data_IF_893011137368
#
_entry.id   IF_893011137368
#
_cell.length_a   1.000
_cell.length_b   1.000
_cell.length_c   1.000
_cell.angle_alpha   90.00
_cell.angle_beta   90.00
_cell.angle_gamma   90.00
#
_symmetry.space_group_name_H-M   'P 1'
#
loop_
_entity.id
_entity.type
_entity.pdbx_description
1 polymer ?
#
# COMPACT_ATOMS: atom_id res chain seq x y z
N UNK A 1 4.13 18.61 21.30
CA UNK A 1 5.57 17.98 20.64
C UNK A 1 6.48 19.04 19.29
N UNK A 2 7.31 19.16 19.36
CA UNK A 2 8.27 19.95 19.00
C UNK A 2 8.03 20.24 17.33
N UNK A 3 7.98 20.81 16.59
CA UNK A 3 8.35 21.90 15.63
C UNK A 3 9.30 22.54 15.34
N UNK A 4 9.60 22.40 14.22
CA UNK A 4 10.99 22.61 13.37
C UNK A 4 11.11 24.16 13.34
N UNK A 5 9.88 25.18 13.50
CA UNK A 5 9.60 26.69 14.12
C UNK A 5 9.40 26.62 15.52
N UNK A 6 9.73 26.04 17.08
CA UNK A 6 9.90 26.33 17.76
C UNK A 6 11.23 25.55 18.74
N UNK A 7 12.19 24.97 17.75
CA UNK A 7 13.04 24.64 18.46
C UNK A 7 14.24 24.86 19.39
N UNK A 8 14.44 24.40 20.56
CA UNK A 8 15.22 24.65 22.05
C UNK A 8 16.30 24.97 21.23
N UNK A 9 16.49 26.40 21.64
CA UNK A 9 18.22 26.62 20.87
C UNK A 9 19.13 26.79 22.14
N UNK A 10 20.24 26.05 22.42
CA UNK A 10 21.20 26.09 23.67
C UNK A 10 21.30 27.41 23.35
N UNK A 11 22.04 28.54 24.83
CA UNK A 11 21.86 29.82 24.72
C UNK A 11 23.33 30.38 24.10
N UNK A 12 23.28 31.21 23.20
CA UNK A 12 24.56 31.58 22.41
C UNK A 12 25.04 30.85 21.21
N UNK A 13 23.90 30.32 20.44
CA UNK A 13 23.94 29.91 18.65
C UNK A 13 22.96 30.58 18.31
N UNK A 14 23.09 30.61 16.96
CA UNK A 14 21.58 31.27 15.85
C UNK A 14 20.56 30.20 16.00
N UNK A 15 19.19 30.75 15.94
CA UNK A 15 18.62 30.29 16.15
C UNK A 15 18.08 29.22 15.30
N UNK A 16 18.13 27.84 15.88
CA UNK A 16 17.99 26.74 14.93
C UNK A 16 19.24 25.57 14.41
N UNK A 17 20.57 26.80 15.27
CA UNK A 17 21.75 25.56 15.08
C UNK A 17 21.63 24.79 16.13
N UNK A 18 21.70 24.02 15.95
CA UNK A 18 21.52 22.64 17.26
C UNK A 18 22.40 21.83 17.13
N UNK A 19 23.37 21.87 16.47
CA UNK A 19 24.63 21.01 16.14
C UNK A 19 25.68 22.00 16.53
N UNK A 20 25.74 23.31 16.78
CA UNK A 20 26.80 24.38 17.01
C UNK A 20 27.63 24.74 16.05
N UNK A 21 27.67 24.11 14.56
CA UNK A 21 28.22 24.36 13.42
C UNK A 21 27.94 25.85 12.78
N UNK A 22 27.34 27.01 13.04
CA UNK A 22 27.27 28.57 13.27
C UNK A 22 26.65 28.22 11.34
N UNK A 23 25.59 27.23 11.02
CA UNK A 23 25.21 26.74 9.58
C UNK A 23 23.89 26.20 9.99
N UNK A 24 22.71 26.39 9.18
CA UNK A 24 21.73 25.97 9.95
C UNK A 24 21.43 24.82 8.43
N UNK A 25 21.62 23.66 8.64
CA UNK A 25 21.16 22.95 7.82
C UNK A 25 20.91 21.41 7.97
N UNK A 26 20.63 20.06 7.29
CA UNK A 26 20.08 18.79 7.99
C UNK A 26 21.27 18.24 9.01
N UNK A 27 22.26 18.69 9.42
CA UNK A 27 22.62 18.16 10.39
C UNK A 27 22.60 18.75 11.71
N UNK A 28 21.34 19.96 11.91
CA UNK A 28 20.76 20.76 12.67
C UNK A 28 19.08 20.09 12.80
N UNK A 29 18.32 19.58 11.89
CA UNK A 29 17.59 18.23 11.70
C UNK A 29 17.56 17.15 12.75
N UNK A 30 18.83 16.75 12.25
CA UNK A 30 19.41 15.52 12.75
C UNK A 30 19.49 15.50 14.56
N UNK A 31 20.11 16.55 14.79
CA UNK A 31 20.26 17.36 16.38
C UNK A 31 19.19 17.45 17.00
N UNK A 32 18.21 18.19 15.94
CA UNK A 32 16.85 18.21 16.70
C UNK A 32 15.87 17.00 16.84
N UNK A 33 16.15 15.90 15.94
CA UNK A 33 15.17 14.55 16.17
C UNK A 33 15.97 13.94 17.46
N UNK A 34 17.42 14.27 17.69
CA UNK A 34 17.81 13.40 19.16
C UNK A 34 17.74 14.06 20.30
N UNK A 35 17.32 15.88 19.86
CA UNK A 35 17.19 16.22 20.99
C UNK A 35 15.70 16.44 21.67
N UNK A 36 15.03 15.90 20.72
CA UNK A 36 13.05 15.87 21.35
C UNK A 36 13.38 14.28 21.66
N UNK A 37 13.69 13.22 21.39
CA UNK A 37 13.88 11.99 21.68
C UNK A 37 14.51 11.80 23.24
N UNK A 38 15.53 12.57 23.56
CA UNK A 38 16.16 12.52 24.55
C UNK A 38 14.88 13.86 25.64
N UNK A 39 14.12 14.91 25.49
CA UNK A 39 13.35 15.13 26.11
C UNK A 39 11.88 14.09 26.57
N UNK A 40 11.87 13.41 25.27
CA UNK A 40 10.75 12.04 25.98
C UNK A 40 11.15 11.04 26.42
N UNK A 41 13.20 11.01 26.70
CA UNK A 41 13.38 10.18 27.60
C UNK A 41 12.97 8.66 26.87
N UNK A 42 13.15 8.68 25.27
CA UNK A 42 13.42 7.86 24.08
C UNK A 42 14.74 7.03 24.61
N UNK A 43 14.82 5.79 23.89
CA UNK A 43 16.22 5.45 24.10
C UNK A 43 16.92 5.16 22.86
N UNK A 44 16.13 5.65 21.86
CA UNK A 44 16.65 6.34 20.34
C UNK A 44 16.60 7.47 20.11
N UNK A 45 16.93 8.27 18.93
CA UNK A 45 16.51 9.16 18.61
C UNK A 45 15.18 8.93 17.57
N UNK A 46 14.52 9.71 17.37
CA UNK A 46 13.26 9.93 16.29
C UNK A 46 13.97 9.51 14.67
N UNK A 47 13.37 8.43 13.98
CA UNK A 47 13.84 8.31 12.52
C UNK A 47 12.85 9.45 11.81
N UNK A 48 13.93 9.41 10.41
CA UNK A 48 13.38 10.42 9.76
C UNK A 48 12.11 9.51 9.09
N UNK A 49 10.76 9.93 9.08
CA UNK A 49 9.47 9.58 8.16
C UNK A 49 8.53 9.35 9.55
N UNK A 50 8.73 9.72 10.60
CA UNK A 50 8.53 9.60 11.68
C UNK A 50 6.98 10.89 12.15
N UNK A 51 6.47 11.30 11.21
CA UNK A 51 5.79 12.28 11.38
C UNK A 51 4.89 12.88 12.81
N UNK A 52 4.55 11.70 13.39
CA UNK A 52 3.58 11.57 14.41
C UNK A 52 4.67 12.03 15.57
N UNK A 53 6.19 12.08 15.89
CA UNK A 53 6.84 11.59 16.91
C UNK A 53 6.54 10.62 17.95
N UNK A 54 5.87 9.43 17.16
CA UNK A 54 5.70 8.22 18.03
C UNK A 54 6.69 7.41 18.52
N UNK A 55 7.62 7.37 17.88
CA UNK A 55 9.11 6.44 17.70
C UNK A 55 8.97 5.21 16.91
N UNK A 56 8.10 5.28 16.12
CA UNK A 56 7.77 4.00 14.88
C UNK A 56 7.63 4.99 14.00
N UNK A 57 8.20 4.63 12.37
CA UNK A 57 8.22 4.86 10.96
C UNK A 57 6.68 3.80 10.59
N UNK A 58 5.41 4.46 10.50
CA UNK A 58 4.87 3.58 10.10
C UNK A 58 3.65 3.94 9.14
N UNK A 59 2.38 3.37 9.31
CA UNK A 59 1.45 3.69 8.16
C UNK A 59 0.60 5.20 8.56
N UNK A 60 1.15 5.21 9.97
CA UNK A 60 0.14 6.49 10.52
C UNK A 60 1.08 7.91 9.83
N UNK A 61 2.28 7.62 10.20
CA UNK A 61 2.96 8.67 9.18
C UNK A 61 2.78 9.02 7.80
N UNK A 62 2.55 7.39 7.05
CA UNK A 62 2.32 7.56 6.02
C UNK A 62 0.79 8.32 5.65
N UNK A 63 -0.23 8.21 5.96
CA UNK A 63 -1.16 9.24 6.26
C UNK A 63 -1.56 10.64 6.23
N UNK A 64 -0.29 10.74 7.13
CA UNK A 64 0.34 12.00 7.41
C UNK A 64 0.49 13.04 6.09
N UNK A 65 1.46 12.28 5.87
CA UNK A 65 2.59 12.40 4.69
C UNK A 65 1.47 12.57 3.37
N UNK A 66 0.57 11.59 3.29
CA UNK A 66 -0.54 11.32 2.22
C UNK A 66 -1.22 13.02 2.42
N UNK A 67 -2.11 13.28 3.49
CA UNK A 67 -3.03 14.26 3.45
C UNK A 67 -1.97 15.56 3.00
N UNK A 68 -0.98 15.86 2.87
CA UNK A 68 0.04 17.05 2.94
C UNK A 68 0.54 16.98 1.71
N UNK A 69 0.62 16.11 0.90
CA UNK A 69 1.71 15.95 -0.16
C UNK A 69 1.31 17.20 -1.19
N UNK A 70 2.45 17.55 -1.75
CA UNK A 70 2.72 18.57 -2.31
C UNK A 70 1.64 19.80 -1.60
N UNK A 71 2.38 20.02 -1.04
CA UNK A 71 1.47 21.62 0.08
C UNK A 71 2.92 22.16 0.26
N UNK A 72 3.25 23.56 0.57
CA UNK A 72 4.36 23.93 1.02
C UNK A 72 4.14 24.19 2.17
N UNK A 73 4.96 23.50 2.75
CA UNK A 73 5.20 23.38 4.51
C UNK A 73 6.65 23.08 5.26
N UNK A 74 6.15 23.72 6.53
CA UNK A 74 7.50 24.36 7.02
C UNK A 74 7.86 23.12 7.80
N UNK A 75 6.86 22.18 8.26
CA UNK A 75 6.23 21.35 9.85
C UNK A 75 6.74 20.13 9.37
N UNK A 76 7.49 19.94 10.13
CA UNK A 76 7.54 18.20 10.72
C UNK A 76 6.25 17.51 10.50
N UNK A 77 5.48 17.96 11.41
CA UNK A 77 3.91 16.80 11.24
C UNK A 77 2.94 16.71 10.12
N UNK A 78 3.57 17.56 8.94
CA UNK A 78 3.13 17.70 7.63
C UNK A 78 3.92 16.89 6.58
N UNK A 79 4.68 15.81 7.19
CA UNK A 79 5.79 15.35 6.28
C UNK A 79 6.84 15.76 5.73
N UNK A 80 7.12 16.96 5.97
CA UNK A 80 8.63 17.52 5.56
C UNK A 80 9.58 16.91 6.23
N UNK A 81 10.49 15.77 5.61
CA UNK A 81 11.05 15.10 6.30
C UNK A 81 12.67 15.99 5.54
N UNK A 82 12.55 16.41 4.67
CA UNK A 82 13.72 16.94 3.92
C UNK A 82 14.30 18.59 4.23
N UNK A 83 13.10 19.14 5.45
CA UNK A 83 12.97 20.64 5.62
C UNK A 83 13.16 21.67 4.39
N UNK A 84 12.86 21.13 3.30
CA UNK A 84 12.67 21.81 1.66
C UNK A 84 11.73 22.53 1.09
N UNK A 85 10.95 22.57 2.77
CA UNK A 85 9.60 23.83 2.18
C UNK A 85 8.52 23.20 1.66
N UNK A 86 8.69 22.05 1.30
CA UNK A 86 7.43 21.31 0.07
C UNK A 86 7.56 19.90 1.02
N UNK A 87 6.17 19.48 1.04
CA UNK A 87 6.27 17.64 0.80
C UNK A 87 6.16 17.44 -0.21
N UNK A 88 7.13 16.51 -0.59
CA UNK A 88 6.84 15.95 -1.73
C UNK A 88 7.28 14.78 -1.78
N UNK A 89 7.78 13.68 -3.10
CA UNK A 89 8.33 12.60 -3.29
C UNK A 89 9.61 12.49 -2.73
N UNK A 90 10.49 13.18 -2.34
CA UNK A 90 11.44 13.19 -1.44
C UNK A 90 11.43 12.95 -0.35
N UNK A 91 10.39 13.62 0.25
CA UNK A 91 9.72 13.33 1.93
C UNK A 91 9.04 11.63 2.16
N UNK A 92 8.72 11.21 0.99
CA UNK A 92 8.37 9.99 0.69
C UNK A 92 9.09 8.97 0.39
N UNK A 93 9.93 9.24 -0.12
CA UNK A 93 11.73 8.58 -0.01
C UNK A 93 11.78 8.35 1.16
N UNK A 94 12.34 8.60 1.98
CA UNK A 94 12.51 9.18 3.40
C UNK A 94 12.14 8.39 4.29
N UNK A 95 10.35 8.46 4.42
CA UNK A 95 9.65 7.40 5.30
C UNK A 95 9.93 5.94 4.42
N UNK A 96 9.54 5.81 3.11
CA UNK A 96 9.72 4.46 2.32
C UNK A 96 11.22 3.44 3.03
N UNK A 97 12.21 4.74 2.98
CA UNK A 97 13.86 4.08 3.51
C UNK A 97 13.87 3.96 5.40
N UNK A 98 12.71 4.29 6.09
CA UNK A 98 12.75 3.75 7.36
C UNK A 98 11.55 3.34 7.85
N UNK A 99 10.55 3.30 7.09
CA UNK A 99 9.26 2.50 7.61
C UNK A 99 10.07 1.17 8.11
N UNK A 100 9.31 0.53 9.12
CA UNK A 100 9.30 -1.08 9.68
C UNK A 100 8.19 -1.65 8.85
N UNK A 101 9.60 -2.56 7.78
CA UNK A 101 8.84 -3.80 7.37
C UNK A 101 8.20 -4.66 7.86
N UNK A 102 6.68 -4.11 8.94
CA UNK A 102 5.84 -5.04 9.22
C UNK A 102 5.26 -5.73 8.67
N UNK A 103 5.95 -6.77 7.66
CA UNK A 103 5.51 -8.00 6.69
C UNK A 103 4.80 -8.94 7.61
N UNK A 104 4.08 -8.52 8.45
CA UNK A 104 3.10 -9.76 8.42
C UNK A 104 2.57 -10.46 7.39
N UNK A 105 3.66 -11.69 6.97
CA UNK A 105 3.04 -12.83 5.72
C UNK A 105 1.74 -13.47 6.24
N UNK A 106 0.60 -12.08 5.99
CA UNK A 106 -0.65 -12.68 6.11
C UNK A 106 -0.70 -13.50 4.96
N UNK A 107 -1.02 -14.71 4.61
CA UNK A 107 -0.82 -15.81 3.51
C UNK A 107 -2.11 -15.36 2.92
N UNK A 108 -2.47 -14.17 2.03
CA UNK A 108 -3.82 -14.02 1.36
C UNK A 108 -4.31 -15.28 0.47
N UNK A 109 -5.43 -15.52 0.95
CA UNK A 109 -5.87 -16.99 0.21
C UNK A 109 -6.14 -16.62 -1.35
N UNK A 110 -5.32 -16.85 -2.15
CA UNK A 110 -5.88 -16.61 -3.25
C UNK A 110 -7.19 -16.23 -3.84
N UNK A 111 -7.68 -15.45 -4.18
CA UNK A 111 -8.84 -14.92 -5.02
C UNK A 111 -8.42 -15.08 -6.71
N UNK A 112 -8.87 -16.37 -6.76
CA UNK A 112 -8.99 -17.57 -8.17
C UNK A 112 -8.94 -16.23 -8.91
N UNK A 113 -8.06 -16.07 -9.91
CA UNK A 113 -8.85 -14.90 -10.80
C UNK A 113 -9.78 -16.18 -11.71
N UNK A 114 -10.92 -14.78 -12.40
CA UNK A 114 -12.13 -15.50 -12.93
C UNK A 114 -12.47 -16.46 -13.48
N UNK A 115 -12.14 -17.71 -13.18
CA UNK A 115 -11.78 -19.33 -13.92
C UNK A 115 -13.11 -19.29 -14.11
N UNK A 116 -14.41 -18.90 -13.00
CA UNK A 116 -15.47 -19.52 -12.77
C UNK A 116 -16.11 -19.05 -13.86
N UNK A 117 -15.68 -18.02 -14.96
CA UNK A 117 -16.68 -17.32 -15.83
C UNK A 117 -16.56 -18.53 -16.98
N UNK A 118 -15.27 -19.27 -17.56
CA UNK A 118 -14.88 -19.86 -18.40
C UNK A 118 -15.64 -21.30 -18.18
N UNK A 119 -15.15 -21.93 -16.93
CA UNK A 119 -16.35 -23.25 -16.78
C UNK A 119 -17.87 -23.06 -16.91
N UNK A 120 -18.37 -22.52 -16.62
CA UNK A 120 -19.95 -21.52 -16.45
C UNK A 120 -20.44 -21.69 -18.08
N UNK A 121 -19.58 -21.56 -18.69
CA UNK A 121 -19.78 -20.94 -20.59
C UNK A 121 -19.81 -22.52 -20.87
N UNK A 122 -18.32 -23.53 -20.93
CA UNK A 122 -18.47 -24.26 -21.32
C UNK A 122 -19.51 -25.39 -21.03
N UNK A 123 -19.82 -25.46 -19.73
CA UNK A 123 -20.97 -26.07 -19.13
C UNK A 123 -22.42 -26.12 -19.90
N UNK A 124 -22.80 -24.67 -20.28
CA UNK A 124 -23.93 -24.36 -20.90
C UNK A 124 -23.71 -24.37 -22.27
N UNK A 125 -22.33 -24.47 -23.43
CA UNK A 125 -22.31 -24.93 -24.85
C UNK A 125 -22.40 -26.19 -24.74
N UNK A 126 -21.82 -27.10 -24.20
CA UNK A 126 -21.94 -28.28 -23.58
C UNK A 126 -23.33 -29.28 -23.68
N UNK A 127 -24.48 -28.75 -23.14
CA UNK A 127 -25.87 -28.85 -22.49
C UNK A 127 -26.40 -28.66 -23.57
N UNK A 128 -26.29 -27.43 -24.18
CA UNK A 128 -26.88 -26.67 -25.43
C UNK A 128 -26.90 -27.82 -26.90
N UNK A 129 -25.65 -28.39 -27.29
CA UNK A 129 -25.40 -29.26 -27.78
C UNK A 129 -25.75 -30.72 -27.60
N UNK A 130 -26.11 -31.34 -26.22
CA UNK A 130 -26.56 -32.37 -26.08
C UNK A 130 -27.98 -32.89 -26.91
N UNK A 131 -28.65 -31.53 -26.35
CA UNK A 131 -30.22 -31.62 -26.25
C UNK A 131 -30.12 -31.20 -28.40
N UNK A 132 -29.64 -30.48 -28.76
CA UNK A 132 -29.63 -30.23 -30.05
C UNK A 132 -29.35 -31.63 -30.87
N UNK A 133 -28.74 -32.81 -30.73
CA UNK A 133 -28.40 -33.86 -31.11
C UNK A 133 -29.52 -35.10 -30.38
N UNK A 134 -30.05 -34.93 -29.23
CA UNK A 134 -31.36 -35.57 -29.05
C UNK A 134 -32.28 -35.46 -30.00
N UNK A 135 -32.61 -33.91 -30.08
CA UNK A 135 -33.95 -33.68 -30.98
C UNK A 135 -33.80 -33.98 -32.35
N UNK A 136 -32.48 -34.10 -32.99
CA UNK A 136 -32.48 -35.03 -34.15
C UNK A 136 -32.62 -36.25 -34.17
N UNK A 137 -31.83 -37.20 -33.44
CA UNK A 137 -32.20 -38.53 -33.39
C UNK A 137 -33.56 -38.89 -33.33
N UNK A 138 -34.37 -38.65 -32.17
CA UNK A 138 -35.69 -38.62 -32.34
C UNK A 138 -36.86 -38.33 -33.12
N UNK A 139 -36.56 -37.44 -34.10
CA UNK A 139 -37.40 -37.14 -35.33
C UNK A 139 -36.69 -37.82 -36.79
N UNK A 140 -35.24 -38.26 -36.76
CA UNK A 140 -34.98 -39.48 -37.55
C UNK A 140 -35.41 -40.82 -37.69
N UNK A 141 -36.85 -41.12 -36.81
CA UNK A 141 -37.30 -42.94 -37.38
C UNK A 141 -38.49 -42.73 -37.87
N UNK A 142 -38.11 -42.44 -39.15
CA UNK A 142 -39.44 -43.20 -39.90
C UNK A 142 -38.92 -44.59 -40.39
N UNK A 143 -39.76 -45.44 -39.90
CA UNK A 143 -39.72 -46.76 -40.11
C UNK A 143 -39.53 -47.00 -41.63
N UNK A 144 -39.26 -48.31 -41.63
CA UNK A 144 -39.25 -49.11 -42.95
C UNK A 144 -39.60 -50.66 -42.06
N UNK A 145 -40.55 -50.77 -42.57
CA UNK A 145 -41.33 -52.23 -42.02
C UNK A 145 -40.75 -53.34 -43.03
N UNK A 146 -40.13 -54.35 -43.03
CA UNK A 146 -40.01 -55.39 -44.05
C UNK A 146 -41.08 -56.23 -43.63
N UNK A 147 -41.64 -56.60 -44.95
CA UNK A 147 -42.73 -57.51 -44.62
C UNK A 147 -41.92 -59.25 -44.20
N UNK A 148 -43.22 -60.16 -43.52
CA UNK A 148 -42.89 -61.51 -43.41
C UNK A 148 -43.68 -62.41 -44.52
N UNK A 149 -42.47 -63.16 -44.69
CA UNK A 149 -42.56 -64.55 -45.26
C UNK A 149 -41.29 -65.40 -44.57
N UNK A 150 -41.95 -66.74 -44.55
CA UNK A 150 -43.21 -67.62 -44.41
C UNK A 150 -42.73 -69.18 -43.77
N UNK A 151 -43.44 -69.91 -43.00
CA UNK A 151 -43.26 -71.06 -42.22
C UNK A 151 -43.92 -71.96 -43.69
N UNK A 152 -42.78 -72.85 -43.76
CA UNK A 152 -42.46 -74.17 -43.89
C UNK A 152 -42.15 -74.84 -44.81
#
# INVERSE_FOLDING_TARGET
LGDLTVGISEHGHEPFDFNGATVVDLADRDAWLLFAADHKELAAPYELGDANLDGEVNDADFVTWNSHKFELSTLWSHGNFNGNLVVDVSDFDLWNEHRSSDAVAISVPEMKPATAVLDWLALTICLSNSLRLQRFATNGYLRITSVPGGLL
#
